data_IF_926631052277
#
_entry.id   IF_926631052277
#
_cell.length_a   1.000
_cell.length_b   1.000
_cell.length_c   1.000
_cell.angle_alpha   90.00
_cell.angle_beta   90.00
_cell.angle_gamma   90.00
#
_symmetry.space_group_name_H-M   'P 1'
#
loop_
_entity.id
_entity.type
_entity.pdbx_description
1 polymer ?
#
# COMPACT_ATOMS: atom_id res chain seq x y z
N UNK A 1 16.53 -13.30 -6.82
CA UNK A 1 15.50 -12.17 -6.10
C UNK A 1 14.49 -12.90 -5.44
N UNK A 2 14.49 -12.69 -4.41
CA UNK A 2 13.76 -13.63 -3.49
C UNK A 2 12.39 -12.88 -3.35
N UNK A 3 11.03 -14.16 -4.00
CA UNK A 3 9.57 -13.73 -3.99
C UNK A 3 9.16 -12.34 -3.62
N UNK A 4 9.78 -12.31 -2.19
CA UNK A 4 9.66 -11.21 -1.08
C UNK A 4 9.71 -9.54 -1.38
N UNK A 5 10.65 -9.43 -2.10
CA UNK A 5 11.58 -8.35 -2.67
C UNK A 5 10.13 -7.84 -3.37
N UNK A 6 9.24 -8.76 -3.91
CA UNK A 6 8.43 -8.05 -5.15
C UNK A 6 6.79 -7.32 -4.40
N UNK A 7 6.79 -8.11 -3.18
CA UNK A 7 5.61 -7.80 -2.01
C UNK A 7 6.21 -6.02 -2.03
N UNK A 8 7.52 -5.67 -1.89
CA UNK A 8 8.20 -4.21 -2.13
C UNK A 8 6.68 -2.77 -3.12
N UNK A 9 6.75 -3.94 -4.25
CA UNK A 9 5.99 -3.32 -5.50
C UNK A 9 4.52 -3.48 -5.24
N UNK A 10 4.43 -3.69 -4.61
CA UNK A 10 2.33 -3.65 -4.29
C UNK A 10 1.82 -1.95 -4.11
N UNK A 11 2.47 -1.06 -3.13
CA UNK A 11 2.37 0.14 -3.09
C UNK A 11 2.65 0.90 -4.14
N UNK A 12 3.65 0.71 -4.86
CA UNK A 12 3.94 1.41 -6.33
C UNK A 12 2.66 1.23 -7.19
N UNK A 13 2.10 -0.05 -7.22
CA UNK A 13 1.24 -0.82 -8.43
C UNK A 13 0.02 0.13 -7.33
N UNK A 14 -0.56 0.05 -6.41
CA UNK A 14 -1.15 0.51 -5.54
C UNK A 14 -1.78 2.52 -5.77
N UNK A 15 -0.32 2.74 -5.98
CA UNK A 15 -0.65 4.40 -5.98
C UNK A 15 0.00 4.71 -7.43
N UNK A 16 0.17 3.92 -8.81
CA UNK A 16 0.19 4.35 -10.12
C UNK A 16 -0.79 4.27 -10.47
N UNK A 17 -2.19 3.19 -10.43
CA UNK A 17 -3.33 2.99 -10.91
C UNK A 17 -3.98 4.47 -10.42
N UNK A 18 -3.46 5.45 -11.35
CA UNK A 18 -4.87 6.27 -10.97
C UNK A 18 -6.04 6.47 -11.28
N UNK A 19 -6.81 5.72 -12.38
CA UNK A 19 -8.39 5.92 -12.15
C UNK A 19 -8.24 4.78 -10.90
N UNK A 20 -8.17 4.08 -10.42
CA UNK A 20 -8.91 3.49 -9.15
C UNK A 20 -8.98 4.29 -8.45
N UNK A 21 -8.60 5.37 -7.69
CA UNK A 21 -8.36 5.95 -6.24
C UNK A 21 -8.39 7.57 -6.60
N UNK A 22 -8.84 7.98 -7.93
CA UNK A 22 -9.07 9.58 -8.38
C UNK A 22 -10.49 9.54 -8.09
N UNK A 23 -11.49 9.11 -7.49
CA UNK A 23 -12.42 8.91 -6.86
C UNK A 23 -12.63 9.80 -5.46
N UNK A 24 -14.05 10.85 -5.41
CA UNK A 24 -14.26 11.50 -4.67
C UNK A 24 -15.30 10.79 -3.75
N UNK A 25 -15.68 9.83 -4.34
CA UNK A 25 -16.42 8.72 -3.10
C UNK A 25 -16.02 7.56 -2.98
N UNK A 26 -16.01 6.55 -1.96
CA UNK A 26 -16.63 7.07 -0.28
C UNK A 26 -16.13 8.55 0.12
N UNK A 27 -16.53 8.54 0.89
CA UNK A 27 -16.03 10.13 1.94
C UNK A 27 -16.27 9.03 3.14
N UNK A 28 -15.13 9.10 3.67
CA UNK A 28 -14.67 8.45 5.09
C UNK A 28 -14.59 9.89 6.17
N UNK A 29 -15.19 9.72 7.12
CA UNK A 29 -14.94 10.81 8.28
C UNK A 29 -14.81 11.97 7.29
N UNK A 30 -15.15 12.52 6.37
CA UNK A 30 -15.52 13.76 5.81
C UNK A 30 -14.03 14.13 4.75
N UNK A 31 -13.32 12.74 4.55
CA UNK A 31 -11.82 13.00 3.53
C UNK A 31 -12.09 12.21 2.46
N UNK A 32 -12.36 12.96 1.21
CA UNK A 32 -12.23 11.57 0.02
C UNK A 32 -11.93 10.92 -0.09
N UNK A 33 -12.16 9.37 -1.30
CA UNK A 33 -11.40 8.35 -1.27
C UNK A 33 -9.57 8.64 -1.58
N UNK A 34 -9.87 9.67 -2.59
CA UNK A 34 -8.23 10.33 -3.18
C UNK A 34 -7.45 10.20 -2.10
N UNK A 35 -8.09 10.55 -0.78
CA UNK A 35 -6.98 11.28 0.52
C UNK A 35 -7.03 9.77 1.14
N UNK A 36 -7.74 9.04 1.91
CA UNK A 36 -7.79 8.02 2.68
C UNK A 36 -7.30 6.75 2.66
N UNK A 37 -7.25 6.93 0.95
CA UNK A 37 -6.66 5.57 0.23
C UNK A 37 -5.16 5.84 0.53
N UNK A 38 -4.65 6.85 0.04
CA UNK A 38 -3.30 7.35 0.00
C UNK A 38 -2.84 6.60 1.73
N UNK A 39 -3.18 7.63 2.88
CA UNK A 39 -3.14 7.34 3.75
C UNK A 39 -3.26 5.79 4.57
N UNK A 40 -4.56 4.73 4.03
CA UNK A 40 -4.06 3.35 4.45
C UNK A 40 -3.07 2.75 4.00
N UNK A 41 -2.58 3.55 3.13
CA UNK A 41 -1.36 2.83 2.50
C UNK A 41 -0.36 2.32 3.09
N UNK A 42 0.16 3.64 3.86
CA UNK A 42 1.38 3.87 5.15
C UNK A 42 1.32 2.43 6.05
N UNK A 43 -0.19 2.17 6.60
CA UNK A 43 0.27 1.05 7.45
C UNK A 43 0.32 -0.22 6.65
N UNK A 44 -0.08 -0.15 5.65
CA UNK A 44 -0.10 -1.61 4.82
C UNK A 44 1.34 -1.46 4.16
N UNK A 45 2.29 -0.53 4.02
CA UNK A 45 3.40 -0.74 3.74
C UNK A 45 4.23 -1.11 4.85
N UNK A 46 4.22 -0.63 5.71
CA UNK A 46 4.74 -0.60 7.09
C UNK A 46 4.71 -2.33 7.42
N UNK A 47 3.29 -2.95 7.23
CA UNK A 47 3.18 -4.55 7.42
C UNK A 47 3.97 -5.16 6.39
N UNK A 48 4.16 -4.82 5.06
CA UNK A 48 4.58 -5.27 4.28
C UNK A 48 6.27 -5.56 4.24
N UNK A 49 6.68 -4.19 4.76
CA UNK A 49 8.12 -4.03 5.42
C UNK A 49 8.29 -4.91 5.93
N UNK A 50 7.70 -4.96 7.16
CA UNK A 50 7.89 -5.91 8.57
C UNK A 50 7.98 -7.55 8.39
N UNK A 51 6.58 -7.77 7.24
CA UNK A 51 6.77 -9.13 6.96
C UNK A 51 8.33 -9.39 5.78
N UNK A 52 8.19 -8.91 4.60
CA UNK A 52 9.63 -9.07 4.17
C UNK A 52 10.64 -9.15 5.08
N UNK A 53 11.02 -8.11 6.19
CA UNK A 53 12.31 -8.56 7.05
C UNK A 53 12.78 -9.55 7.79
N UNK A 54 11.25 -9.50 8.34
CA UNK A 54 10.93 -10.89 9.28
C UNK A 54 11.12 -12.20 8.58
N UNK A 55 11.05 -12.16 7.03
CA UNK A 55 11.14 -13.38 6.36
C UNK A 55 12.83 -13.74 5.91
N UNK A 56 12.76 -12.17 5.75
CA UNK A 56 14.25 -12.44 5.18
C UNK A 56 15.23 -12.98 6.24
N UNK A 57 15.20 -12.63 7.41
CA UNK A 57 15.83 -12.77 8.89
C UNK A 57 15.46 -14.90 8.99
N UNK A 58 14.79 -15.04 8.48
CA UNK A 58 14.84 -16.71 8.22
C UNK A 58 15.37 -17.62 7.30
N UNK A 59 16.25 -16.85 6.50
CA UNK A 59 17.12 -17.82 5.87
C UNK A 59 18.68 -17.16 5.70
#
# INVERSE_FOLDING_TARGET
>A
MKIFDVLLLAPFVGLLWLPFYNLQTPVLFGFPFFYWYQFAWVPVTSVLIWLAWKKGSRT
#
